data_IF_326764454549
#
_entry.id   IF_326764454549
#
_cell.length_a   1.000
_cell.length_b   1.000
_cell.length_c   1.000
_cell.angle_alpha   90.00
_cell.angle_beta   90.00
_cell.angle_gamma   90.00
#
_symmetry.space_group_name_H-M   'P 1'
#
loop_
_entity.id
_entity.type
_entity.pdbx_description
1 polymer ?
#
# COMPACT_ATOMS: atom_id res chain seq x y z
N UNK A 1 11.46 -12.63 2.07
CA UNK A 1 10.03 -12.35 1.92
C UNK A 1 9.38 -11.68 3.41
N UNK A 2 8.34 -10.61 3.04
CA UNK A 2 7.56 -10.64 3.74
C UNK A 2 6.64 -11.02 4.84
N UNK A 3 6.57 -11.33 6.15
CA UNK A 3 4.86 -11.78 6.16
C UNK A 3 4.03 -10.73 6.16
N UNK A 4 2.70 -11.20 6.08
CA UNK A 4 1.44 -10.31 5.86
C UNK A 4 0.15 -10.26 6.44
N UNK A 5 -0.30 -9.26 6.83
CA UNK A 5 -2.30 -9.59 7.80
C UNK A 5 -3.08 -9.68 6.70
N UNK A 6 -2.81 -8.92 5.50
CA UNK A 6 -4.06 -8.43 5.05
C UNK A 6 -3.10 -8.16 3.22
N UNK A 7 -3.95 -9.08 2.35
CA UNK A 7 -3.71 -8.89 0.68
C UNK A 7 -4.57 -8.27 0.02
N UNK A 8 -4.10 -7.22 -0.45
CA UNK A 8 -4.88 -6.66 -1.97
C UNK A 8 -4.48 -6.29 -3.15
N UNK A 9 -5.44 -7.11 -3.72
CA UNK A 9 -4.24 -6.60 -5.80
C UNK A 9 -5.76 -5.34 -5.94
N UNK A 10 -5.02 -4.65 -5.95
CA UNK A 10 -5.54 -3.26 -6.59
C UNK A 10 -5.71 -3.19 -8.05
N UNK A 11 -4.73 -3.99 -8.93
CA UNK A 11 -5.10 -4.23 -10.54
C UNK A 11 -4.43 -2.71 -10.86
N UNK A 12 -5.84 -2.15 -11.78
CA UNK A 12 -4.75 -0.85 -12.22
C UNK A 12 -5.22 0.01 -12.11
N UNK A 13 -6.25 0.39 -10.72
CA UNK A 13 -6.67 1.56 -10.15
C UNK A 13 -5.51 2.16 -9.86
N UNK A 14 -5.44 3.85 -10.70
CA UNK A 14 -5.11 4.99 -10.36
C UNK A 14 -4.77 5.63 -9.26
N UNK A 15 -4.18 6.11 -9.08
CA UNK A 15 -3.45 6.62 -7.67
C UNK A 15 -4.35 7.22 -7.23
N UNK A 16 -5.22 7.94 -7.14
CA UNK A 16 -6.49 8.42 -6.68
C UNK A 16 -7.27 7.71 -6.07
N UNK A 17 -7.95 6.88 -6.85
CA UNK A 17 -8.68 5.89 -6.11
C UNK A 17 -7.34 5.09 -5.29
N UNK A 18 -6.22 4.91 -5.85
CA UNK A 18 -6.06 3.41 -5.38
C UNK A 18 -5.44 3.83 -3.56
N UNK A 19 -5.34 5.02 -3.54
CA UNK A 19 -4.68 5.93 -2.05
C UNK A 19 -5.96 6.18 -1.32
N UNK A 20 -7.25 6.17 -2.11
CA UNK A 20 -8.47 6.61 -1.15
C UNK A 20 -8.91 5.08 -0.91
N UNK A 21 -9.14 4.08 -1.67
CA UNK A 21 -9.33 2.78 -1.02
C UNK A 21 -7.86 2.09 0.04
N UNK A 22 -6.57 2.52 0.04
CA UNK A 22 -6.07 1.94 0.63
C UNK A 22 -6.19 2.74 2.01
N UNK A 23 -6.40 3.92 2.42
CA UNK A 23 -6.97 4.79 3.53
C UNK A 23 -7.98 4.18 3.95
N UNK A 24 -9.21 3.80 3.08
CA UNK A 24 -10.22 3.25 3.84
C UNK A 24 -10.03 1.93 4.73
N UNK A 25 -9.34 0.55 3.76
CA UNK A 25 -8.96 -0.44 4.22
C UNK A 25 -8.13 -0.25 5.73
N UNK A 26 -6.69 0.12 5.29
CA UNK A 26 -5.74 0.50 6.39
C UNK A 26 -6.39 1.26 7.43
N UNK A 27 -7.82 2.13 7.57
CA UNK A 27 -8.33 2.57 8.84
C UNK A 27 -8.76 1.24 9.32
N UNK A 28 -9.41 0.44 8.49
CA UNK A 28 -10.42 -0.47 9.71
C UNK A 28 -9.22 -1.93 10.26
N UNK A 29 -7.83 -1.65 9.97
CA UNK A 29 -6.92 -2.69 10.65
C UNK A 29 -6.01 -1.74 10.98
N UNK A 30 -5.91 -1.11 11.88
CA UNK A 30 -4.52 -0.76 12.50
C UNK A 30 -3.42 -1.14 12.80
N UNK A 31 -2.24 -1.23 12.48
CA UNK A 31 -0.85 -1.86 12.71
C UNK A 31 -0.87 -2.90 12.16
N UNK A 32 -1.71 -3.32 11.40
CA UNK A 32 -1.49 -4.70 10.06
C UNK A 32 -1.07 -4.30 9.38
N UNK A 33 -0.61 -5.07 8.88
CA UNK A 33 0.89 -5.32 7.46
C UNK A 33 -0.01 -5.49 6.38
N UNK A 34 -0.54 -4.62 5.66
CA UNK A 34 -1.06 -4.88 4.13
C UNK A 34 0.06 -5.24 2.94
N UNK A 35 -0.20 -6.34 2.44
CA UNK A 35 0.44 -6.89 0.77
C UNK A 35 -0.70 -6.05 -0.07
N UNK A 36 0.37 -5.00 -1.17
CA UNK A 36 -0.73 -4.38 -2.13
C UNK A 36 -0.48 -4.57 -3.42
N UNK A 37 -0.40 -5.36 -4.28
CA UNK A 37 0.00 -5.01 -5.66
C UNK A 37 -0.85 -3.96 -6.42
N UNK A 38 0.35 -3.31 -6.93
CA UNK A 38 -0.53 -2.15 -7.73
C UNK A 38 -0.15 -1.69 -9.46
N UNK A 39 -0.61 -1.79 -10.41
CA UNK A 39 -0.06 -2.06 -11.71
C UNK A 39 0.11 -0.56 -12.22
N UNK A 40 -0.54 0.34 -11.72
CA UNK A 40 -0.57 1.67 -12.23
C UNK A 40 1.36 2.22 -11.78
N UNK A 41 1.35 2.93 -13.52
CA UNK A 41 2.86 3.49 -12.97
C UNK A 41 3.16 4.35 -12.10
N UNK A 42 2.39 5.34 -11.95
CA UNK A 42 2.70 6.27 -10.86
C UNK A 42 2.80 5.58 -9.35
N UNK A 43 2.26 4.29 -9.12
CA UNK A 43 2.09 4.02 -7.63
C UNK A 43 3.33 3.86 -6.97
N UNK A 44 4.41 3.39 -7.75
CA UNK A 44 5.99 3.41 -7.14
C UNK A 44 6.82 4.62 -6.70
N UNK A 45 5.83 5.80 -7.36
CA UNK A 45 6.40 7.58 -6.52
C UNK A 45 5.48 7.71 -5.51
N UNK A 46 3.72 7.44 -6.20
CA UNK A 46 3.06 7.89 -4.71
C UNK A 46 2.72 7.43 -3.49
N UNK A 47 2.70 5.79 -4.03
CA UNK A 47 2.59 4.88 -2.50
C UNK A 47 3.32 5.78 -1.48
N UNK A 48 5.09 5.64 -1.57
CA UNK A 48 5.53 6.27 -0.80
C UNK A 48 5.68 7.43 0.16
N UNK A 49 4.89 8.42 -1.07
CA UNK A 49 4.80 9.98 -0.82
C UNK A 49 3.44 10.02 0.30
N UNK A 50 2.50 9.08 -0.62
CA UNK A 50 1.42 8.90 0.80
C UNK A 50 1.37 8.51 2.14
N UNK A 51 2.59 7.47 2.08
CA UNK A 51 3.02 6.73 3.36
C UNK A 51 3.28 8.00 4.39
N UNK A 52 4.43 8.22 4.05
CA UNK A 52 4.86 9.59 4.40
C UNK A 52 3.76 10.60 5.22
N UNK A 53 2.85 10.89 4.08
CA UNK A 53 2.09 11.91 4.70
C UNK A 53 0.87 11.04 5.37
N UNK A 54 0.61 10.20 5.54
CA UNK A 54 -0.64 9.41 6.88
C UNK A 54 0.13 8.94 7.67
N UNK A 55 1.26 8.51 8.32
CA UNK A 55 2.32 7.85 8.67
C UNK A 55 1.89 6.70 8.83
N UNK A 56 1.49 5.98 8.09
CA UNK A 56 1.62 4.59 7.23
C UNK A 56 3.41 4.44 7.07
N UNK A 57 4.03 2.80 7.23
CA UNK A 57 5.22 2.77 7.12
C UNK A 57 5.18 1.83 5.76
N UNK A 58 6.05 2.48 5.00
CA UNK A 58 6.29 1.55 3.75
C UNK A 58 7.28 0.62 3.83
N UNK A 59 7.24 -0.82 4.31
CA UNK A 59 8.27 -1.32 4.81
C UNK A 59 9.01 -2.27 3.64
N UNK A 60 8.53 -2.78 2.85
CA UNK A 60 8.85 -2.76 1.67
C UNK A 60 8.41 -2.71 0.29
N UNK A 61 9.19 -2.32 -0.87
CA UNK A 61 8.32 -2.72 -2.64
C UNK A 61 9.45 -3.68 -3.14
N UNK A 62 8.69 -4.21 -3.65
CA UNK A 62 9.21 -4.88 -4.81
C UNK A 62 9.40 -4.98 -6.55
N UNK A 63 9.95 -4.05 -7.14
CA UNK A 63 9.54 -3.65 -8.35
C UNK A 63 9.02 -4.38 -9.39
N UNK A 64 10.01 -5.46 -9.52
CA UNK A 64 9.51 -6.56 -10.31
C UNK A 64 7.93 -7.51 -10.18
N UNK A 65 7.37 -7.49 -8.94
CA UNK A 65 6.20 -7.93 -8.98
C UNK A 65 5.26 -7.22 -8.20
N UNK A 66 5.76 -5.56 -8.73
CA UNK A 66 4.62 -4.43 -8.44
C UNK A 66 4.15 -4.64 -6.87
N UNK A 67 4.63 -5.21 -5.66
CA UNK A 67 4.13 -5.21 -5.06
C UNK A 67 4.69 -4.29 -3.32
N UNK A 68 3.73 -3.67 -3.02
CA UNK A 68 4.26 -3.37 -1.61
C UNK A 68 3.68 -3.56 -0.05
N UNK A 69 4.65 -3.86 0.92
CA UNK A 69 4.25 -4.18 1.99
C UNK A 69 4.14 -2.71 2.81
N UNK A 70 2.95 -2.41 3.26
CA UNK A 70 2.99 -1.17 4.37
C UNK A 70 2.40 -2.07 5.30
N UNK A 71 2.53 -1.23 6.79
CA UNK A 71 2.33 -1.34 7.68
C UNK A 71 1.11 -0.07 8.38
N UNK A 72 -0.09 -0.36 8.31
CA UNK A 72 -1.06 1.00 8.70
C UNK A 72 -0.49 1.55 10.59
N UNK A 73 -0.65 2.80 10.37
CA UNK A 73 -0.49 3.28 11.55
C UNK A 73 -1.23 2.83 12.83
N UNK A 74 -1.39 3.01 13.97
CA UNK A 74 -1.83 2.57 15.31
C UNK A 74 -2.65 3.75 15.69
#
# INVERSE_FOLDING_TARGET
MMTHDVEWNAGELGCGELVLELRIRMRQAPGKIFKIIALDAGAPADIPAWCGMTHNVLLEHDPASKTFWIRART
#
